data_IF_913994888717
#
_entry.id   IF_913994888717
#
_cell.length_a   1.000
_cell.length_b   1.000
_cell.length_c   1.000
_cell.angle_alpha   90.00
_cell.angle_beta   90.00
_cell.angle_gamma   90.00
#
_symmetry.space_group_name_H-M   'P 1'
#
loop_
_entity.id
_entity.type
_entity.pdbx_description
1 polymer ?
#
# COMPACT_ATOMS: atom_id res chain seq x y z
N UNK A 1 20.70 6.36 33.27
CA UNK A 1 19.92 5.43 32.24
C UNK A 1 20.99 4.82 32.13
N UNK A 2 20.36 3.58 31.08
CA UNK A 2 20.96 2.50 30.32
C UNK A 2 21.79 2.76 28.96
N UNK A 3 23.11 2.56 29.01
CA UNK A 3 24.08 2.64 27.89
C UNK A 3 24.14 1.47 27.29
N UNK A 4 24.53 0.96 25.90
CA UNK A 4 25.08 0.14 25.62
C UNK A 4 26.66 0.54 26.16
N UNK A 5 27.08 -0.80 26.60
CA UNK A 5 28.43 -1.04 27.29
C UNK A 5 29.43 -0.83 25.83
N UNK A 6 28.86 -1.70 24.37
CA UNK A 6 29.69 -1.72 23.33
C UNK A 6 29.08 -1.35 22.00
N UNK A 7 29.69 -1.19 20.65
CA UNK A 7 28.99 -1.01 19.56
C UNK A 7 28.29 -2.37 19.17
N UNK A 8 27.55 -2.34 18.50
CA UNK A 8 26.52 -3.78 18.17
C UNK A 8 27.46 -3.85 16.43
N UNK A 9 27.96 -5.01 16.35
CA UNK A 9 29.02 -5.71 15.08
C UNK A 9 27.73 -5.21 13.78
N UNK A 10 28.32 -4.95 12.97
CA UNK A 10 27.99 -4.82 11.25
C UNK A 10 27.07 -6.31 11.43
N UNK A 11 27.44 -7.14 11.49
CA UNK A 11 27.15 -8.54 11.33
C UNK A 11 25.57 -8.45 12.25
N UNK A 12 26.02 -8.17 13.36
CA UNK A 12 24.54 -8.35 13.96
C UNK A 12 23.87 -7.22 14.12
N UNK A 13 23.87 -5.81 13.43
CA UNK A 13 23.09 -5.18 13.12
C UNK A 13 22.33 -5.61 11.67
N UNK A 14 22.93 -6.25 10.75
CA UNK A 14 22.35 -6.90 9.90
C UNK A 14 21.22 -8.32 9.98
N UNK A 15 21.77 -8.81 10.81
CA UNK A 15 20.91 -10.17 11.66
C UNK A 15 19.97 -10.00 11.75
N UNK A 16 20.31 -8.43 12.31
CA UNK A 16 18.47 -7.90 13.16
C UNK A 16 17.84 -7.25 11.89
N UNK A 17 18.26 -6.81 11.00
CA UNK A 17 17.62 -6.27 9.92
C UNK A 17 17.15 -7.14 9.17
N UNK A 18 17.51 -8.48 8.98
CA UNK A 18 16.89 -9.61 7.87
C UNK A 18 15.45 -9.10 8.14
N UNK A 19 14.91 -9.20 8.59
CA UNK A 19 13.10 -9.07 8.73
C UNK A 19 12.33 -7.67 8.30
N UNK A 20 13.10 -6.68 8.21
CA UNK A 20 12.86 -5.20 7.84
C UNK A 20 12.57 -5.10 6.55
N UNK A 21 12.65 -6.22 5.32
CA UNK A 21 12.26 -5.90 4.39
C UNK A 21 10.64 -5.32 3.67
N UNK A 22 10.07 -4.68 3.27
CA UNK A 22 9.16 -4.13 2.61
C UNK A 22 8.39 -5.41 1.84
N UNK A 23 7.29 -5.08 2.00
CA UNK A 23 6.11 -6.50 1.31
C UNK A 23 5.49 -5.81 -0.01
N UNK A 24 5.64 -6.38 -1.04
CA UNK A 24 5.26 -5.70 -2.40
C UNK A 24 3.40 -5.31 -1.93
N UNK A 25 3.28 -4.21 -2.54
CA UNK A 25 1.45 -4.36 -2.63
C UNK A 25 0.62 -5.18 -3.63
N UNK A 26 -0.34 -5.52 -3.25
CA UNK A 26 -1.14 -6.22 -4.38
C UNK A 26 -1.77 -5.31 -5.14
N UNK A 27 -1.47 -5.42 -6.64
CA UNK A 27 -2.53 -4.60 -7.45
C UNK A 27 -3.03 -5.80 -8.04
N UNK A 28 -4.56 -5.30 -8.74
CA UNK A 28 -5.58 -5.94 -9.70
C UNK A 28 -5.80 -5.30 -10.87
N UNK A 29 -6.26 -5.32 -12.22
CA UNK A 29 -6.70 -5.07 -13.07
C UNK A 29 -8.17 -4.54 -12.19
N UNK A 30 -8.55 -3.28 -12.99
CA UNK A 30 -10.07 -2.74 -13.20
C UNK A 30 -10.76 -3.00 -14.06
N UNK A 31 -11.66 -4.24 -13.79
CA UNK A 31 -12.72 -4.90 -15.14
C UNK A 31 -13.32 -3.34 -15.69
N UNK A 32 -13.36 -2.55 -15.52
CA UNK A 32 -14.15 -1.30 -16.19
C UNK A 32 -13.54 -0.35 -17.40
N UNK A 33 -11.76 0.12 -16.40
CA UNK A 33 -10.81 0.95 -17.46
C UNK A 33 -9.29 0.17 -17.57
N UNK A 34 -9.61 -0.84 -17.12
CA UNK A 34 -7.96 -1.83 -17.55
C UNK A 34 -6.60 -1.43 -16.09
N UNK A 35 -6.81 -0.08 -15.97
CA UNK A 35 -5.62 -0.05 -15.04
C UNK A 35 -5.70 0.00 -13.57
N UNK A 36 -4.02 -0.46 -13.17
CA UNK A 36 -4.23 -0.91 -11.77
C UNK A 36 -4.95 -0.54 -10.73
N UNK A 37 -5.80 -1.20 -9.90
CA UNK A 37 -6.13 -0.51 -8.69
C UNK A 37 -5.54 -1.86 -7.54
N UNK A 38 -6.06 -1.28 -6.44
CA UNK A 38 -6.05 -2.67 -5.06
C UNK A 38 -6.99 -3.37 -5.18
N UNK A 39 -6.97 -4.32 -4.52
CA UNK A 39 -7.72 -5.63 -4.07
C UNK A 39 -9.03 -4.84 -3.33
N UNK A 40 -10.23 -4.99 -3.53
CA UNK A 40 -11.65 -4.54 -2.71
C UNK A 40 -11.61 -3.19 -2.77
N UNK A 41 -10.74 -2.09 -3.40
CA UNK A 41 -10.62 -0.50 -3.49
C UNK A 41 -11.79 0.16 -4.98
N UNK A 42 -12.33 0.75 -4.56
CA UNK A 42 -12.96 1.80 -5.62
C UNK A 42 -11.17 1.79 -6.52
N UNK A 43 -11.60 2.12 -7.92
CA UNK A 43 -10.77 2.38 -8.63
C UNK A 43 -10.79 3.84 -8.45
N UNK A 44 -9.44 4.29 -8.36
CA UNK A 44 -9.25 5.84 -8.31
C UNK A 44 -8.74 6.70 -9.61
N UNK A 45 -8.97 5.98 -10.99
CA UNK A 45 -9.32 6.36 -12.16
C UNK A 45 -10.76 6.62 -12.59
N UNK A 46 -11.67 5.43 -12.18
CA UNK A 46 -12.90 5.54 -13.05
C UNK A 46 -13.99 5.61 -11.99
N UNK A 47 -13.57 5.21 -10.69
CA UNK A 47 -14.54 6.08 -9.94
C UNK A 47 -15.84 4.47 -9.44
N UNK A 48 -15.31 3.46 -9.87
CA UNK A 48 -16.30 2.44 -10.55
C UNK A 48 -15.97 0.89 -9.16
N UNK A 49 -16.64 0.33 -8.60
CA UNK A 49 -16.27 -0.58 -7.49
C UNK A 49 -17.83 -1.93 -7.61
N UNK A 50 -17.26 -2.59 -8.30
CA UNK A 50 -18.29 -3.69 -8.40
C UNK A 50 -19.65 -3.49 -9.46
N UNK A 51 -18.74 -2.96 -10.87
CA UNK A 51 -19.91 -2.55 -11.97
C UNK A 51 -20.74 -1.19 -11.22
N UNK A 52 -20.76 -0.71 -10.29
CA UNK A 52 -20.92 0.65 -10.10
C UNK A 52 -20.38 1.86 -9.94
N UNK A 53 -20.76 2.95 -10.46
CA UNK A 53 -20.19 3.91 -10.10
C UNK A 53 -20.85 4.21 -8.60
N UNK A 54 -19.49 4.88 -7.65
CA UNK A 54 -19.68 5.01 -6.58
C UNK A 54 -19.52 6.46 -6.02
N UNK A 55 -18.64 7.03 -7.09
CA UNK A 55 -18.24 8.22 -7.16
C UNK A 55 -18.50 9.28 -7.95
N UNK A 56 -19.79 9.77 -7.71
CA UNK A 56 -20.30 10.99 -9.10
C UNK A 56 -18.87 12.01 -9.03
N UNK A 57 -18.91 11.96 -10.60
CA UNK A 57 -18.05 13.27 -11.21
C UNK A 57 -18.01 14.43 -10.53
N UNK A 58 -16.49 14.42 -10.14
CA UNK A 58 -15.62 15.82 -10.49
C UNK A 58 -14.70 15.58 -9.06
N UNK A 59 -14.43 14.89 -8.41
CA UNK A 59 -13.14 14.78 -7.09
C UNK A 59 -12.22 13.52 -7.58
N UNK A 60 -11.03 14.36 -7.62
CA UNK A 60 -9.67 13.04 -7.61
C UNK A 60 -9.99 12.31 -6.24
N UNK A 61 -10.00 11.00 -6.31
CA UNK A 61 -9.73 10.48 -4.90
C UNK A 61 -8.73 10.26 -4.69
N UNK A 62 -7.50 11.17 -4.33
CA UNK A 62 -6.21 11.25 -3.83
C UNK A 62 -6.83 11.29 -2.22
N UNK A 63 -6.61 9.59 -1.75
CA UNK A 63 -6.63 9.31 -0.53
C UNK A 63 -7.86 8.64 -0.24
N UNK A 64 -7.52 7.30 -0.06
CA UNK A 64 -8.03 6.04 0.80
C UNK A 64 -9.45 6.24 1.09
N UNK A 65 -10.54 6.29 0.17
CA UNK A 65 -11.27 6.04 1.10
C UNK A 65 -12.14 4.81 1.14
N UNK A 66 -11.80 4.52 2.38
CA UNK A 66 -12.54 3.47 3.02
C UNK A 66 -13.96 3.35 3.25
N UNK A 67 -14.70 2.44 2.39
CA UNK A 67 -15.91 1.98 2.67
C UNK A 67 -15.92 0.74 3.46
#
# INVERSE_FOLDING_TARGET
>A
MAVPKRKTSPSRAGMRRSHHALRAEAHAECANCGELKRPHHVCAHCGHYDNREVVGAGKEAKGVVRV
#
